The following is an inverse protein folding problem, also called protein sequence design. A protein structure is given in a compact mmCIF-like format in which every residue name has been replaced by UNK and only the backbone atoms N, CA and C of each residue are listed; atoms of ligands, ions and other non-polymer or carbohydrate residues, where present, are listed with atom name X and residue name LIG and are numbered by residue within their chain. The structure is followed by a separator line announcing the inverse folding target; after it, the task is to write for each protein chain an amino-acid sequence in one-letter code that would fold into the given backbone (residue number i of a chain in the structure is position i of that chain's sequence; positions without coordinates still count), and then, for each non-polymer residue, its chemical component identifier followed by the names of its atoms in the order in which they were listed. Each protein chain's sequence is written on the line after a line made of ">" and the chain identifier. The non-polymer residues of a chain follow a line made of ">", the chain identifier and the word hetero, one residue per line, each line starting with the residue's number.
data_IF_194628703182
#
_entry.id   IF_194628703182
#
_cell.length_a   1.000
_cell.length_b   1.000
_cell.length_c   1.000
_cell.angle_alpha   90.00
_cell.angle_beta   90.00
_cell.angle_gamma   90.00
#
_symmetry.space_group_name_H-M   'P 1'
#
loop_
_entity.id
_entity.type
_entity.pdbx_description
1 polymer ?
#
# COMPACT_ATOMS: atom_id res chain seq x y z
N UNK A 1 8.36 11.45 16.75
CA UNK A 1 7.61 11.79 18.24
C UNK A 1 5.78 11.49 18.05
N UNK A 2 5.66 10.33 18.37
CA UNK A 2 4.42 9.56 18.40
C UNK A 2 3.57 10.85 19.20
N UNK A 3 2.34 10.77 18.09
CA UNK A 3 1.01 11.96 18.86
C UNK A 3 0.15 10.78 20.00
N UNK A 4 0.20 10.69 21.20
CA UNK A 4 -0.56 10.28 22.52
C UNK A 4 -1.80 11.27 22.45
N UNK A 5 -2.87 11.38 21.97
CA UNK A 5 -3.70 12.13 22.60
C UNK A 5 -4.51 11.31 23.71
N UNK A 6 -4.13 11.72 25.09
CA UNK A 6 -5.05 11.32 26.45
C UNK A 6 -6.41 12.05 26.14
N UNK A 7 -7.00 11.07 25.69
CA UNK A 7 -8.66 11.23 26.59
C UNK A 7 -9.38 10.08 27.43
N UNK A 8 -9.31 10.62 28.86
CA UNK A 8 -9.65 10.53 30.02
C UNK A 8 -11.29 9.82 29.49
N UNK A 9 -11.42 8.22 28.63
CA UNK A 9 -12.45 7.57 28.75
C UNK A 9 -12.37 6.11 29.47
N UNK A 10 -12.62 5.64 30.26
CA UNK A 10 -12.25 4.28 30.71
C UNK A 10 -12.45 3.80 29.65
N UNK A 11 -13.14 3.38 29.04
CA UNK A 11 -13.45 2.23 27.76
C UNK A 11 -12.56 2.49 26.48
N UNK A 12 -11.37 3.34 26.82
CA UNK A 12 -10.64 3.89 25.50
C UNK A 12 -8.90 3.37 26.76
N UNK A 13 -9.09 2.12 26.23
CA UNK A 13 -7.66 2.23 26.20
C UNK A 13 -6.16 2.40 25.51
N UNK A 14 -5.29 3.72 25.92
CA UNK A 14 -4.62 4.20 25.24
C UNK A 14 -3.18 2.48 24.22
N UNK A 15 -3.09 3.32 23.20
CA UNK A 15 -2.78 2.11 22.22
C UNK A 15 -1.22 2.47 22.33
N UNK A 16 -0.67 1.76 23.13
CA UNK A 16 0.72 2.25 24.03
C UNK A 16 1.91 1.77 22.66
N UNK A 17 1.49 1.22 22.48
CA UNK A 17 2.46 1.16 20.79
C UNK A 17 1.52 0.50 19.75
N UNK A 18 2.16 1.13 18.75
CA UNK A 18 1.69 0.60 17.37
C UNK A 18 2.83 0.67 16.19
N UNK A 19 2.98 -0.89 16.02
CA UNK A 19 4.17 -1.18 14.94
C UNK A 19 3.81 -1.44 13.66
N UNK A 20 4.22 -0.83 12.84
CA UNK A 20 4.07 -1.89 10.97
C UNK A 20 5.32 -1.87 10.36
N UNK A 21 4.57 -3.34 9.76
CA UNK A 21 5.79 -3.90 9.00
C UNK A 21 5.04 -4.16 7.20
N UNK A 22 5.98 -3.75 6.36
CA UNK A 22 5.55 -4.57 4.96
C UNK A 22 6.56 -4.75 4.62
N UNK A 23 6.05 -6.06 3.79
CA UNK A 23 7.32 -6.37 2.56
C UNK A 23 6.21 -6.72 1.12
N UNK A 24 6.80 -6.19 0.38
CA UNK A 24 6.55 -6.34 -0.99
C UNK A 24 7.73 -6.43 -2.31
N UNK A 25 6.91 -7.50 -2.72
CA UNK A 25 7.54 -8.15 -4.31
C UNK A 25 6.99 -7.88 -5.54
N UNK A 26 7.50 -7.59 -6.49
CA UNK A 26 6.76 -7.45 -7.65
C UNK A 26 7.38 -6.99 -9.04
N UNK A 27 6.84 -7.84 -10.12
CA UNK A 27 7.36 -8.21 -11.35
C UNK A 27 6.22 -7.39 -12.53
N UNK A 28 6.77 -7.62 -13.16
CA UNK A 28 6.11 -6.65 -14.31
C UNK A 28 7.18 -6.52 -15.56
N UNK A 29 6.09 -6.70 -16.59
CA UNK A 29 6.65 -6.07 -18.50
C UNK A 29 6.23 -4.76 -18.70
N UNK A 30 6.93 -4.11 -19.34
CA UNK A 30 5.82 -2.59 -20.29
C UNK A 30 6.59 -2.74 -21.64
N UNK A 31 5.19 -2.66 -22.47
CA UNK A 31 5.15 -2.27 -23.70
C UNK A 31 5.34 -1.19 -24.48
N UNK A 32 6.41 -0.85 -24.72
CA UNK A 32 6.58 0.33 -25.46
C UNK A 32 5.49 0.99 -26.38
N UNK A 33 5.11 2.09 -26.92
CA UNK A 33 3.52 2.86 -27.40
C UNK A 33 4.51 3.72 -28.40
N UNK A 34 5.61 3.52 -29.16
CA UNK A 34 5.55 4.70 -29.73
C UNK A 34 7.34 4.94 -28.85
N UNK A 35 7.77 6.30 -28.89
CA UNK A 35 8.63 6.68 -28.37
C UNK A 35 8.33 7.58 -26.52
N UNK A 36 7.01 7.68 -26.45
CA UNK A 36 6.52 8.56 -25.61
C UNK A 36 5.95 7.70 -24.27
N UNK A 37 5.26 6.36 -24.90
CA UNK A 37 4.12 5.80 -23.89
C UNK A 37 4.85 4.62 -23.87
N UNK A 38 4.65 4.13 -22.40
CA UNK A 38 4.53 2.71 -22.23
C UNK A 38 3.19 2.30 -21.54
N UNK A 39 2.94 0.95 -21.88
CA UNK A 39 1.74 0.24 -21.09
C UNK A 39 2.18 -1.12 -20.75
N UNK A 40 2.00 -1.69 -19.74
CA UNK A 40 2.29 -2.61 -19.16
C UNK A 40 1.52 -3.41 -18.15
N UNK A 41 1.51 -4.50 -17.81
CA UNK A 41 1.35 -5.39 -16.99
C UNK A 41 2.57 -5.64 -15.45
N UNK A 42 1.29 -5.68 -14.20
CA UNK A 42 2.56 -6.51 -13.05
C UNK A 42 1.66 -7.07 -12.60
N UNK A 43 2.80 -8.51 -11.74
CA UNK A 43 2.06 -9.74 -10.66
C UNK A 43 3.27 -8.88 -9.20
N UNK A 44 2.85 -8.93 -8.28
CA UNK A 44 3.68 -8.78 -7.45
C UNK A 44 2.66 -9.53 -6.24
N UNK A 45 2.82 -9.48 -4.98
CA UNK A 45 2.55 -9.52 -3.51
C UNK A 45 3.03 -8.88 -2.45
N UNK A 46 2.55 -9.46 -1.34
CA UNK A 46 3.21 -8.67 -0.33
C UNK A 46 2.45 -9.20 1.54
N UNK A 47 2.86 -8.65 2.09
CA UNK A 47 2.11 -8.71 3.31
C UNK A 47 2.72 -7.09 4.02
N UNK A 48 1.13 -7.06 4.70
CA UNK A 48 1.41 -5.72 5.86
C UNK A 48 0.51 -6.55 7.07
N UNK A 49 1.48 -5.92 7.89
CA UNK A 49 1.34 -6.39 9.25
C UNK A 49 1.25 -5.28 10.17
N UNK A 50 0.11 -4.67 10.94
CA UNK A 50 -0.15 -3.81 11.95
C UNK A 50 -0.20 -4.10 12.96
N UNK A 51 0.20 -3.80 14.01
CA UNK A 51 0.51 -4.83 15.65
C UNK A 51 0.25 -3.42 16.65
N UNK A 52 -1.20 -3.46 17.15
CA UNK A 52 -1.52 -2.85 18.69
C UNK A 52 -1.37 -3.70 19.17
N UNK A 53 -0.77 -3.01 20.69
CA UNK A 53 -0.88 -3.88 21.92
C UNK A 53 -2.55 -3.73 21.98
N UNK A 54 -3.11 -4.92 23.11
CA UNK A 54 -4.10 -5.45 22.96
C UNK A 54 -5.02 -4.62 23.25
N UNK A 55 -6.01 -4.48 22.26
CA UNK A 55 -7.32 -3.76 22.50
C UNK A 55 -8.43 -3.66 21.80
N UNK A 56 -9.42 -3.60 22.42
CA UNK A 56 -10.52 -4.60 21.94
C UNK A 56 -11.70 -3.71 21.00
N UNK A 57 -10.63 -2.26 20.15
CA UNK A 57 -11.29 -1.77 19.22
C UNK A 57 -10.21 -1.94 17.92
N UNK A 58 -9.31 -1.91 18.20
CA UNK A 58 -8.08 -2.27 17.22
C UNK A 58 -7.34 -3.46 17.72
N UNK A 59 -8.12 -4.73 16.78
CA UNK A 59 -7.00 -5.93 16.32
C UNK A 59 -5.80 -5.56 15.73
N UNK A 60 -4.68 -6.59 15.95
CA UNK A 60 -4.07 -6.73 15.18
C UNK A 60 -4.36 -7.41 13.54
N UNK A 61 -4.03 -6.51 12.67
CA UNK A 61 -4.29 -6.87 10.73
C UNK A 61 -2.98 -7.33 10.74
N UNK A 62 -2.82 -8.68 10.12
CA UNK A 62 -2.06 -9.30 8.80
C UNK A 62 -2.69 -9.65 7.77
N UNK A 63 -2.18 -8.39 6.27
CA UNK A 63 -2.96 -9.03 5.29
C UNK A 63 -2.23 -9.22 4.34
N UNK A 64 -1.99 -10.72 3.88
CA UNK A 64 -1.22 -10.97 2.48
C UNK A 64 -2.13 -11.15 1.28
N UNK A 65 -1.12 -10.54 0.53
CA UNK A 65 -2.32 -10.19 -0.44
C UNK A 65 -1.30 -11.07 -1.99
N UNK A 66 -2.32 -10.34 -2.99
CA UNK A 66 -1.38 -10.89 -4.60
C UNK A 66 -2.37 -9.45 -5.44
N UNK A 67 -1.34 -8.95 -5.98
CA UNK A 67 -1.30 -7.65 -6.65
C UNK A 67 -1.46 -8.14 -8.17
N UNK A 68 -2.00 -8.37 -8.96
CA UNK A 68 -2.22 -7.89 -10.62
C UNK A 68 -2.65 -6.24 -10.95
N UNK A 69 -1.52 -5.47 -11.89
CA UNK A 69 -1.38 -4.20 -11.80
C UNK A 69 -1.90 -3.77 -13.50
N UNK A 70 -2.36 -2.93 -13.90
CA UNK A 70 -2.19 -2.12 -15.11
C UNK A 70 -1.07 -0.66 -14.87
N UNK A 71 -0.21 -0.70 -15.57
CA UNK A 71 1.28 0.18 -15.56
C UNK A 71 1.06 0.50 -17.32
N UNK A 72 1.25 2.30 -16.74
CA UNK A 72 1.76 2.94 -17.39
C UNK A 72 2.32 4.42 -17.41
N UNK A 73 3.42 4.27 -18.66
CA UNK A 73 4.90 5.46 -17.88
C UNK A 73 4.58 6.25 -19.25
N UNK A 74 5.06 7.76 -19.14
CA UNK A 74 4.38 8.78 -19.77
C UNK A 74 5.84 9.50 -19.62
N UNK A 75 7.19 9.40 -20.89
CA UNK A 75 8.07 10.62 -20.93
C UNK A 75 8.09 11.64 -21.57
N UNK A 76 8.13 12.69 -20.27
CA UNK A 76 7.51 13.93 -20.22
C UNK A 76 8.94 15.02 -21.03
N UNK A 77 10.34 14.44 -20.40
CA UNK A 77 11.29 14.70 -21.18
C UNK A 77 12.24 13.88 -21.10
N UNK A 78 11.92 12.87 -22.11
CA UNK A 78 12.90 11.62 -22.18
C UNK A 78 12.80 10.82 -21.09
N UNK A 79 13.68 10.28 -20.75
CA UNK A 79 14.01 9.72 -19.05
C UNK A 79 14.94 10.35 -18.07
N UNK A 80 14.43 12.13 -18.19
CA UNK A 80 14.71 13.23 -17.43
C UNK A 80 13.72 13.28 -16.27
N UNK A 81 12.81 13.42 -17.19
CA UNK A 81 11.10 13.39 -16.69
C UNK A 81 9.97 12.27 -16.85
N UNK A 82 9.85 11.12 -16.45
CA UNK A 82 9.07 10.42 -16.49
C UNK A 82 7.64 10.09 -15.51
N UNK A 83 6.50 10.31 -16.01
CA UNK A 83 4.95 10.19 -15.06
C UNK A 83 4.95 8.30 -15.13
N UNK A 84 4.76 8.07 -14.02
CA UNK A 84 4.46 6.73 -13.93
C UNK A 84 2.73 6.39 -13.38
N UNK A 85 2.18 5.95 -13.30
CA UNK A 85 0.84 5.37 -13.21
C UNK A 85 1.01 3.93 -12.94
N UNK A 86 0.04 3.39 -12.11
CA UNK A 86 -0.04 2.24 -11.61
C UNK A 86 -1.74 1.60 -11.01
N UNK A 87 -2.30 1.02 -11.45
CA UNK A 87 -4.13 0.79 -10.64
C UNK A 87 -3.49 -0.70 -10.77
N UNK A 88 -3.96 -1.50 -9.44
CA UNK A 88 -3.92 -2.57 -9.14
C UNK A 88 -5.06 -3.21 -8.37
N UNK A 89 -5.41 -4.21 -8.55
CA UNK A 89 -6.29 -5.41 -7.51
C UNK A 89 -5.24 -5.84 -6.49
N UNK A 90 -5.92 -6.32 -5.00
CA UNK A 90 -5.62 -6.60 -4.23
C UNK A 90 -6.51 -7.93 -3.85
N UNK A 91 -6.17 -9.16 -4.60
CA UNK A 91 -6.67 -10.05 -4.07
C UNK A 91 -6.27 -10.24 -2.29
N UNK A 92 -6.87 -10.73 -1.31
CA UNK A 92 -6.15 -10.81 0.03
C UNK A 92 -6.49 -12.26 -0.09
N UNK A 93 -5.48 -13.00 0.57
CA UNK A 93 -5.68 -14.33 1.10
C UNK A 93 -5.68 -14.83 2.49
N UNK A 94 -5.62 -13.74 3.21
CA UNK A 94 -5.48 -13.89 4.81
C UNK A 94 -5.53 -12.28 5.65
N UNK A 95 -6.52 -12.49 6.32
CA UNK A 95 -6.82 -11.00 7.10
C UNK A 95 -6.35 -11.26 8.95
N UNK A 96 -5.49 -12.29 9.33
CA UNK A 96 -4.81 -12.68 10.21
C UNK A 96 -6.29 -12.54 11.38
N UNK A 97 -5.82 -11.72 12.81
CA UNK A 97 -7.31 -12.18 13.84
C UNK A 97 -8.31 -10.86 13.61
N UNK A 98 -8.38 -10.22 12.73
CA UNK A 98 -9.73 -9.69 12.19
C UNK A 98 -11.07 -10.58 11.80
N UNK A 99 -10.25 -11.57 11.41
CA UNK A 99 -11.62 -12.93 11.13
C UNK A 99 -12.18 -13.01 12.34
N UNK A 100 -11.24 -13.42 13.17
CA UNK A 100 -11.66 -14.14 14.73
C UNK A 100 -12.62 -12.97 15.58
N UNK A 101 -12.03 -11.80 15.27
CA UNK A 101 -12.54 -10.62 15.93
C UNK A 101 -13.98 -10.32 15.39
N UNK A 102 -14.42 -10.15 14.40
CA UNK A 102 -15.43 -9.45 14.26
C UNK A 102 -16.26 -10.36 13.60
N UNK A 103 -16.04 -11.60 13.00
CA UNK A 103 -16.58 -12.77 11.57
C UNK A 103 -15.95 -13.51 11.20
N UNK A 104 -16.12 -14.47 11.78
CA UNK A 104 -14.90 -15.42 11.18
C UNK A 104 -15.00 -15.63 9.58
N UNK A 105 -15.91 -15.66 9.17
CA UNK A 105 -15.98 -15.64 7.57
C UNK A 105 -16.17 -14.43 6.88
N UNK A 106 -14.35 -13.92 6.64
CA UNK A 106 -14.43 -12.75 6.72
C UNK A 106 -13.63 -12.30 5.33
N UNK A 107 -14.27 -11.87 4.23
CA UNK A 107 -13.64 -11.68 3.07
C UNK A 107 -13.08 -10.30 2.58
N UNK A 108 -12.35 -10.02 1.93
CA UNK A 108 -11.49 -8.94 1.75
C UNK A 108 -10.52 -9.17 0.60
N UNK A 109 -11.08 -7.58 0.25
CA UNK A 109 -10.13 -7.23 -1.19
C UNK A 109 -9.60 -5.61 -1.26
N UNK A 110 -9.00 -5.84 -1.96
CA UNK A 110 -8.42 -4.31 -1.94
C UNK A 110 -8.22 -3.42 -3.26
N UNK A 111 -7.35 -2.09 -3.67
CA UNK A 111 -7.49 -1.42 -4.34
C UNK A 111 -5.90 -0.75 -3.79
N UNK A 112 -5.18 -0.55 -4.96
CA UNK A 112 -4.29 0.49 -5.27
C UNK A 112 -4.12 1.05 -6.27
N UNK A 113 -3.95 2.12 -6.02
CA UNK A 113 -3.51 3.52 -7.11
C UNK A 113 -2.32 4.12 -6.48
N UNK A 114 -1.41 4.03 -7.68
CA UNK A 114 -0.09 4.75 -7.61
C UNK A 114 0.14 5.41 -8.82
N UNK A 115 0.75 6.78 -8.51
CA UNK A 115 1.25 8.02 -9.32
C UNK A 115 2.57 8.28 -8.96
N UNK A 116 3.73 8.49 -9.93
CA UNK A 116 4.75 9.29 -9.41
C UNK A 116 5.22 10.01 -10.77
N UNK A 117 6.11 10.63 -10.19
CA UNK A 117 7.44 11.69 -11.38
C UNK A 117 8.84 10.87 -11.09
N UNK A 118 9.27 10.09 -11.87
CA UNK A 118 10.96 9.52 -11.86
C UNK A 118 11.23 10.49 -13.00
N UNK A 119 13.13 10.75 -13.08
CA UNK A 119 13.79 11.20 -13.28
C UNK A 119 15.26 10.97 -13.24
N UNK A 120 15.88 10.52 -14.08
CA UNK A 120 17.33 10.81 -14.66
C UNK A 120 17.95 11.89 -15.11
N UNK A 121 19.20 12.52 -14.60
CA UNK A 121 19.91 13.88 -14.74
C UNK A 121 21.14 13.26 -16.05
N UNK A 122 21.77 11.89 -16.02
CA UNK A 122 22.63 11.50 -16.66
C UNK A 122 22.31 12.26 -18.22
N UNK A 123 21.90 12.11 -18.72
CA UNK A 123 21.59 12.51 -20.19
C UNK A 123 21.53 14.05 -20.38
N UNK A 124 21.40 15.16 -19.65
CA UNK A 124 21.29 16.55 -19.57
C UNK A 124 22.45 16.94 -18.91
N UNK A 125 23.13 16.21 -17.59
CA UNK A 125 24.24 16.98 -16.96
C UNK A 125 25.57 15.84 -16.88
N UNK A 126 25.74 14.97 -17.44
CA UNK A 126 26.59 13.82 -17.12
C UNK A 126 26.17 13.66 -15.52
N UNK A 127 25.35 14.10 -15.03
CA UNK A 127 25.29 13.67 -13.66
C UNK A 127 24.61 12.36 -13.47
N UNK A 128 25.21 11.42 -12.47
CA UNK A 128 24.37 9.87 -12.48
C UNK A 128 23.05 10.16 -11.19
N UNK A 129 22.76 11.41 -11.20
CA UNK A 129 21.63 11.67 -10.45
C UNK A 129 20.06 11.01 -10.57
N UNK A 130 19.08 10.15 -9.95
CA UNK A 130 18.20 9.97 -10.23
C UNK A 130 17.34 9.99 -9.19
N UNK A 131 16.04 10.50 -9.17
CA UNK A 131 15.04 11.06 -8.34
C UNK A 131 13.54 10.47 -8.62
N UNK A 132 12.89 9.92 -7.82
CA UNK A 132 11.82 10.46 -7.65
C UNK A 132 10.56 10.09 -6.79
N UNK A 133 9.57 11.03 -6.87
CA UNK A 133 8.36 10.47 -6.21
C UNK A 133 7.13 10.57 -6.45
N UNK A 134 6.62 9.67 -5.55
CA UNK A 134 5.71 8.58 -5.59
C UNK A 134 4.97 9.18 -4.78
N UNK A 135 3.28 8.90 -4.59
CA UNK A 135 2.25 8.62 -4.12
C UNK A 135 1.15 7.63 -4.50
N UNK A 136 0.98 6.80 -3.63
CA UNK A 136 -0.01 5.41 -3.26
C UNK A 136 -0.69 5.38 -2.58
N UNK A 137 -1.95 5.27 -2.56
CA UNK A 137 -3.37 5.34 -2.09
C UNK A 137 -3.41 3.63 -1.96
N UNK A 138 -4.18 3.16 -1.43
CA UNK A 138 -4.52 1.44 -0.79
C UNK A 138 -5.43 1.31 0.23
N UNK A 139 -6.63 1.45 -0.41
CA UNK A 139 -8.01 0.75 0.02
C UNK A 139 -8.10 -0.81 0.24
N UNK A 140 -8.52 -1.44 1.73
CA UNK A 140 -8.55 -2.45 1.95
C UNK A 140 -10.74 -2.33 1.81
N UNK A 141 -11.60 -3.49 1.66
CA UNK A 141 -12.67 -3.21 1.82
C UNK A 141 -12.96 -4.97 2.34
N UNK A 142 -13.84 -5.07 3.85
CA UNK A 142 -13.88 -6.11 3.80
C UNK A 142 -15.46 -6.44 4.36
N UNK A 143 -16.15 -7.72 4.15
CA UNK A 143 -16.92 -7.65 4.84
C UNK A 143 -16.75 -9.35 5.53
N UNK A 144 -17.89 -8.87 6.65
CA UNK A 144 -18.00 -10.08 7.90
C UNK A 144 -18.97 -10.76 8.34
N UNK A 145 -18.93 -12.31 8.27
CA UNK A 145 -20.34 -12.87 8.98
C UNK A 145 -19.70 -14.07 9.19
N UNK A 146 -20.76 -14.81 10.44
CA UNK A 146 -20.66 -16.05 11.14
C UNK A 146 -20.60 -15.05 12.51
N UNK A 147 -19.61 -16.24 13.44
CA UNK A 147 -19.24 -15.96 14.92
C UNK A 147 -18.32 -14.50 15.06
N UNK A 148 -18.67 -14.21 15.98
CA UNK A 148 -17.16 -12.67 16.15
C UNK A 148 -17.20 -13.53 17.83
N UNK A 149 -15.55 -12.93 18.76
CA UNK A 149 -15.10 -13.40 19.34
C UNK A 149 -15.25 -12.16 20.23
N UNK A 150 -15.13 -10.83 19.49
CA UNK A 150 -15.18 -9.50 20.14
C UNK A 150 -16.58 -9.20 19.57
N UNK A 151 -16.53 -8.00 19.26
CA UNK A 151 -18.06 -7.38 18.21
C UNK A 151 -18.66 -8.08 17.15
N UNK A 152 -20.15 -8.33 16.66
CA UNK A 152 -20.49 -8.87 15.44
C UNK A 152 -20.37 -6.92 14.03
N UNK A 153 -19.01 -7.43 13.35
CA UNK A 153 -19.02 -6.81 12.13
C UNK A 153 -20.17 -7.19 11.02
N UNK A 154 -20.67 -6.27 9.97
CA UNK A 154 -21.15 -6.63 8.80
C UNK A 154 -19.94 -6.20 7.76
N UNK A 155 -19.37 -4.84 7.93
CA UNK A 155 -18.57 -4.06 6.64
C UNK A 155 -17.34 -3.83 7.36
N UNK A 156 -16.67 -3.45 6.94
CA UNK A 156 -15.00 -2.21 7.21
C UNK A 156 -14.32 -2.26 6.51
N UNK A 157 -13.43 -0.77 6.14
CA UNK A 157 -13.06 -0.44 5.21
C UNK A 157 -11.31 0.33 6.08
N UNK A 158 -10.72 -0.32 5.64
CA UNK A 158 -8.91 0.44 5.89
C UNK A 158 -8.13 1.34 4.92
N UNK A 159 -7.57 2.29 4.95
CA UNK A 159 -7.45 3.03 3.67
C UNK A 159 -6.01 3.68 4.09
N UNK A 160 -5.25 4.11 3.63
CA UNK A 160 -3.90 3.91 3.78
C UNK A 160 -3.36 4.95 2.74
N UNK A 161 -2.35 5.88 2.58
CA UNK A 161 -1.72 7.24 1.81
C UNK A 161 -0.10 7.13 1.87
N UNK A 162 0.55 6.74 1.01
CA UNK A 162 1.97 7.12 1.13
C UNK A 162 2.83 8.18 -0.19
N UNK A 163 3.41 8.72 1.17
CA UNK A 163 4.28 9.89 0.48
C UNK A 163 5.46 9.26 -0.04
N UNK A 164 6.46 8.79 -1.06
CA UNK A 164 7.91 8.19 -1.30
C UNK A 164 8.70 9.47 -1.97
N UNK A 165 9.72 9.62 -1.43
CA UNK A 165 10.68 10.70 -2.03
C UNK A 165 12.12 9.83 -1.90
N UNK A 166 12.94 9.71 -3.44
CA UNK A 166 13.46 8.80 -4.09
C UNK A 166 14.81 9.94 -4.46
N UNK A 167 16.13 9.60 -3.79
CA UNK A 167 16.97 10.34 -4.44
C UNK A 167 18.40 9.89 -4.45
N UNK A 168 18.96 9.57 -5.06
CA UNK A 168 20.10 8.61 -5.76
C UNK A 168 21.47 9.42 -6.35
N UNK A 169 22.33 8.53 -6.34
CA UNK A 169 23.72 9.18 -7.03
C UNK A 169 24.39 8.23 -7.59
N UNK A 170 25.09 8.11 -8.50
CA UNK A 170 26.01 7.09 -9.10
C UNK A 170 26.91 7.79 -9.79
N UNK A 171 28.50 7.11 -9.27
CA UNK A 171 29.58 7.28 -10.23
C UNK A 171 29.84 6.37 -11.13
#
# INVERSE_FOLDING_TARGET
>A
VGLGSVVDDPAMSSVDSTNFARLQLMAGWMAPLGDVVELGVGIGGGFEGYYFAPNPVLPTTEIAYIRPAARGRVRLLEETVVLELDLAYRAVLGTGDIAGSFGQDAETHGVDVGAGLTGNLSRIADLGFTWAVRFHYVGYFMSYAGVASDAQGTSGAEQSVRFTILAGWSF
#
